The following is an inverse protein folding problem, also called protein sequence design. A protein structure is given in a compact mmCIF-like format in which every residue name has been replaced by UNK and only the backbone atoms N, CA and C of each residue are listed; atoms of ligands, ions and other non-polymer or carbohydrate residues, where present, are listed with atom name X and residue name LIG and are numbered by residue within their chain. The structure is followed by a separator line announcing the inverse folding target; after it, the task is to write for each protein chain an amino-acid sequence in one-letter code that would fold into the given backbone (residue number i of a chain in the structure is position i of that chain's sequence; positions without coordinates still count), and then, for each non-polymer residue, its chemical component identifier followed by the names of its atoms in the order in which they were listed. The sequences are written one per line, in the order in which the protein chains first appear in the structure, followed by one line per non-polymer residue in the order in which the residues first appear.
data_IF_911121381140
#
_entry.id   IF_911121381140
#
_cell.length_a   1.000
_cell.length_b   1.000
_cell.length_c   1.000
_cell.angle_alpha   90.00
_cell.angle_beta   90.00
_cell.angle_gamma   90.00
#
_symmetry.space_group_name_H-M   'P 1'
#
loop_
_entity.id
_entity.type
_entity.pdbx_description
1 polymer ?
#
# COMPACT_ATOMS: atom_id res chain seq x y z
N UNK A 1 -32.61 -13.81 13.36
CA UNK A 1 -31.90 -13.01 13.48
C UNK A 1 -31.44 -11.81 13.94
N UNK A 2 -31.25 -11.55 15.15
CA UNK A 2 -31.92 -10.43 15.93
C UNK A 2 -30.94 -9.09 15.53
N UNK A 3 -31.81 -8.06 15.75
CA UNK A 3 -31.65 -6.75 15.63
C UNK A 3 -30.20 -6.43 16.42
N UNK A 4 -29.99 -6.82 17.56
CA UNK A 4 -29.08 -6.51 18.44
C UNK A 4 -27.30 -7.28 18.07
N UNK A 5 -27.30 -8.63 16.73
CA UNK A 5 -26.62 -8.98 16.42
C UNK A 5 -25.89 -8.11 15.26
N UNK A 6 -26.94 -7.68 14.70
CA UNK A 6 -26.70 -7.18 13.26
C UNK A 6 -25.66 -5.34 13.82
N UNK A 7 -26.60 -4.87 14.46
CA UNK A 7 -25.45 -3.65 15.20
C UNK A 7 -24.12 -4.15 15.76
N UNK A 8 -24.03 -5.01 16.54
CA UNK A 8 -22.63 -5.64 17.06
C UNK A 8 -21.97 -5.71 15.74
N UNK A 9 -22.16 -6.24 14.46
CA UNK A 9 -21.40 -6.24 13.18
C UNK A 9 -21.02 -5.30 13.03
N UNK A 10 -22.24 -4.28 12.70
CA UNK A 10 -22.29 -2.99 12.38
C UNK A 10 -21.15 -2.19 13.17
N UNK A 11 -21.15 -2.20 14.61
CA UNK A 11 -19.88 -1.16 15.40
C UNK A 11 -18.54 -1.96 15.12
N UNK A 12 -18.35 -3.54 14.94
CA UNK A 12 -17.40 -4.12 15.15
C UNK A 12 -16.34 -3.66 13.23
N UNK A 13 -17.33 -3.18 12.28
CA UNK A 13 -17.08 -2.77 11.56
C UNK A 13 -16.66 -1.30 11.43
N UNK A 14 -16.72 -0.67 12.23
CA UNK A 14 -16.07 0.85 12.69
C UNK A 14 -14.94 0.89 13.16
N UNK A 15 -14.60 -0.22 13.75
CA UNK A 15 -13.17 -0.31 14.95
C UNK A 15 -11.74 -0.34 14.12
N UNK A 16 -11.02 0.30 14.42
CA UNK A 16 -9.26 0.90 13.84
C UNK A 16 -8.35 0.75 15.05
N UNK A 17 -7.85 -0.35 15.02
CA UNK A 17 -7.02 -1.78 15.73
C UNK A 17 -5.97 -0.25 16.19
N UNK A 18 -5.14 0.13 17.48
CA UNK A 18 -4.21 0.93 17.47
C UNK A 18 -2.50 0.07 16.91
N UNK A 19 -2.09 0.77 16.05
CA UNK A 19 -0.69 -0.20 15.63
C UNK A 19 0.51 0.58 15.59
N UNK A 20 1.20 0.05 15.63
CA UNK A 20 2.83 0.88 15.67
C UNK A 20 3.45 0.02 14.24
N UNK A 21 4.13 1.42 13.55
CA UNK A 21 4.34 0.87 12.60
C UNK A 21 5.32 -0.55 12.51
N UNK A 22 6.64 -0.57 13.58
CA UNK A 22 6.83 -2.03 13.71
C UNK A 22 6.32 -3.00 14.40
N UNK A 23 4.91 -2.99 14.60
CA UNK A 23 4.49 -4.37 15.02
C UNK A 23 3.59 -4.65 13.82
N UNK A 24 3.77 -4.78 12.84
CA UNK A 24 3.20 -5.17 11.58
C UNK A 24 4.38 -5.02 10.83
N UNK A 25 4.72 -6.28 10.57
CA UNK A 25 5.74 -6.82 9.57
C UNK A 25 5.23 -7.19 8.03
N UNK A 26 3.88 -7.45 8.20
CA UNK A 26 3.65 -8.35 6.90
C UNK A 26 2.17 -8.14 6.61
N UNK A 27 1.92 -8.29 4.89
CA UNK A 27 0.52 -8.63 4.65
C UNK A 27 -0.24 -9.54 5.71
N UNK A 28 0.33 -10.80 6.40
CA UNK A 28 -0.16 -11.45 6.99
C UNK A 28 -1.25 -10.75 8.01
N UNK A 29 -0.25 -10.10 8.37
CA UNK A 29 -0.59 -9.40 10.26
C UNK A 29 -2.08 -8.34 10.13
N UNK A 30 -1.68 -8.21 8.63
CA UNK A 30 -3.27 -7.41 8.05
C UNK A 30 -4.42 -8.24 8.15
N UNK A 31 -4.01 -9.26 7.23
CA UNK A 31 -5.22 -9.91 7.22
C UNK A 31 -5.64 -10.32 8.25
N UNK A 32 -4.78 -10.93 9.63
CA UNK A 32 -5.51 -11.17 10.57
C UNK A 32 -6.56 -10.19 11.64
N UNK A 33 -6.32 -8.96 11.07
CA UNK A 33 -6.68 -7.72 11.68
C UNK A 33 -8.19 -8.01 10.89
N UNK A 34 -7.77 -7.99 9.79
CA UNK A 34 -9.51 -7.52 8.73
C UNK A 34 -10.04 -9.08 9.34
N UNK A 35 -9.57 -10.31 9.72
CA UNK A 35 -10.89 -11.77 10.09
C UNK A 35 -11.26 -11.55 11.15
N UNK A 36 -10.23 -10.15 12.51
CA UNK A 36 -10.71 -9.98 13.39
C UNK A 36 -11.97 -9.12 13.41
N UNK A 37 -11.99 -8.76 12.47
CA UNK A 37 -13.53 -7.81 12.10
C UNK A 37 -13.14 -6.21 11.95
N UNK A 38 -11.87 -5.67 12.15
CA UNK A 38 -11.65 -4.45 12.16
C UNK A 38 -11.59 -4.35 10.53
N UNK A 39 -12.08 -2.72 10.38
CA UNK A 39 -12.10 -1.79 9.49
C UNK A 39 -11.53 -0.95 9.01
N UNK A 40 -10.14 -1.10 10.07
CA UNK A 40 -9.20 0.02 9.47
C UNK A 40 -7.87 -0.31 10.66
N UNK A 41 -6.95 0.53 10.70
CA UNK A 41 -5.58 0.25 11.78
C UNK A 41 -5.12 1.83 11.80
N UNK A 42 -5.19 2.40 12.81
CA UNK A 42 -4.52 3.36 13.29
C UNK A 42 -3.08 3.47 14.05
N UNK A 43 -2.50 4.15 12.80
CA UNK A 43 -1.06 4.34 13.18
C UNK A 43 -0.33 4.62 14.87
N UNK A 44 0.12 4.89 15.20
CA UNK A 44 0.32 5.27 16.59
C UNK A 44 1.80 6.57 15.74
N UNK A 45 1.59 7.61 16.43
CA UNK A 45 2.82 8.77 16.30
C UNK A 45 2.66 9.55 15.33
N UNK A 46 3.42 10.46 14.52
CA UNK A 46 3.55 11.43 13.69
C UNK A 46 4.65 11.12 13.21
N UNK A 47 4.76 10.99 11.52
CA UNK A 47 5.50 10.05 10.73
C UNK A 47 6.43 11.66 9.77
N UNK A 48 7.51 12.05 10.02
CA UNK A 48 7.54 12.88 9.05
C UNK A 48 8.63 12.43 7.88
N UNK A 49 8.31 12.18 6.89
CA UNK A 49 8.83 11.74 5.91
C UNK A 49 10.23 11.55 5.23
N UNK A 50 10.52 13.23 5.48
CA UNK A 50 12.00 13.30 4.58
C UNK A 50 12.96 12.88 5.98
N UNK A 51 12.33 12.74 7.32
CA UNK A 51 12.79 12.91 8.33
C UNK A 51 13.20 10.85 8.42
N UNK A 52 12.18 10.23 7.75
CA UNK A 52 12.47 9.00 8.02
C UNK A 52 14.05 8.01 7.48
N UNK A 53 14.56 6.76 7.95
CA UNK A 53 14.93 6.18 7.39
C UNK A 53 14.44 5.37 5.96
N UNK A 54 15.09 5.59 4.91
CA UNK A 54 14.85 4.75 3.34
C UNK A 54 13.96 3.83 3.48
N UNK A 55 15.02 2.47 4.39
CA UNK A 55 13.88 0.97 4.68
C UNK A 55 12.18 1.07 5.78
N UNK A 56 12.59 2.78 6.33
CA UNK A 56 11.13 3.00 6.96
C UNK A 56 10.16 3.38 6.47
N UNK A 57 10.57 4.76 5.68
CA UNK A 57 9.75 5.03 4.36
C UNK A 57 8.59 4.08 3.45
N UNK A 58 10.02 2.83 2.93
CA UNK A 58 9.18 1.95 1.93
C UNK A 58 8.51 0.97 2.64
N UNK A 59 8.63 0.80 3.93
CA UNK A 59 8.32 -0.34 4.82
C UNK A 59 6.41 0.39 4.95
N UNK A 60 6.06 2.01 5.46
CA UNK A 60 4.92 2.64 5.35
C UNK A 60 4.30 2.84 3.82
N UNK A 61 5.05 3.10 2.73
CA UNK A 61 4.21 2.76 1.65
C UNK A 61 3.69 1.20 1.89
N UNK A 62 4.54 0.31 1.80
CA UNK A 62 3.69 -1.24 1.60
C UNK A 62 2.93 -1.59 2.65
N UNK A 63 2.84 -0.78 3.68
CA UNK A 63 2.02 -1.10 4.69
C UNK A 63 0.36 -0.17 4.33
N UNK A 64 0.76 0.66 3.99
CA UNK A 64 -0.48 2.03 3.01
C UNK A 64 -1.03 0.94 1.91
N UNK A 65 -0.31 0.59 0.92
CA UNK A 65 -0.63 -0.43 0.15
C UNK A 65 -0.94 -1.87 0.12
N UNK A 66 -0.69 -2.47 1.55
CA UNK A 66 -1.08 -4.05 1.74
C UNK A 66 -2.55 -3.94 2.48
N UNK A 67 -2.89 -2.96 3.49
CA UNK A 67 -3.71 -2.24 3.75
C UNK A 67 -4.82 -2.40 2.99
N UNK A 68 -4.79 -1.27 2.19
CA UNK A 68 -5.70 -1.04 1.06
C UNK A 68 -5.99 -2.58 0.51
N UNK A 69 -5.06 -3.67 -0.11
CA UNK A 69 -5.09 -4.82 -0.78
C UNK A 69 -6.14 -6.05 0.46
N UNK A 70 -6.25 -5.41 1.27
CA UNK A 70 -7.05 -6.31 2.28
C UNK A 70 -8.30 -5.14 2.85
N UNK A 71 -8.43 -4.34 2.07
CA UNK A 71 -9.57 -3.76 2.18
C UNK A 71 -9.72 -3.17 3.94
N UNK A 72 -8.66 -2.69 4.53
CA UNK A 72 -8.32 -2.18 5.90
C UNK A 72 -8.10 -0.31 4.96
N UNK A 73 -8.02 0.48 6.53
CA UNK A 73 -8.14 1.98 6.30
C UNK A 73 -7.49 2.37 7.11
N UNK A 74 -6.22 3.38 6.28
CA UNK A 74 -5.41 3.36 7.31
C UNK A 74 -5.60 5.00 8.09
N UNK A 75 -5.47 5.07 9.15
CA UNK A 75 -5.68 6.41 9.62
C UNK A 75 -4.46 6.58 10.48
N UNK A 76 -3.87 7.57 9.56
CA UNK A 76 -2.02 7.96 10.35
C UNK A 76 -1.72 9.54 10.03
N UNK A 77 -1.10 9.98 11.30
CA UNK A 77 -0.71 11.83 11.21
C UNK A 77 1.20 11.48 10.50
N UNK A 78 1.11 12.58 9.76
CA UNK A 78 2.62 12.92 9.20
C UNK A 78 2.72 14.10 8.53
N UNK A 79 4.22 14.11 8.08
CA UNK A 79 4.61 15.57 7.21
C UNK A 79 4.94 14.81 6.11
N UNK A 80 4.82 15.12 4.55
CA UNK A 80 5.22 14.81 3.61
C UNK A 80 6.82 15.79 2.68
N UNK A 81 6.86 16.90 3.66
CA UNK A 81 7.97 17.59 3.04
C UNK A 81 7.91 18.21 1.77
N UNK A 82 9.14 17.61 1.15
CA UNK A 82 9.31 17.73 -0.36
C UNK A 82 9.13 16.23 -0.89
N UNK A 83 8.49 15.46 -1.14
CA UNK A 83 8.10 14.29 -1.50
C UNK A 83 6.82 14.61 -2.11
N UNK A 84 7.23 13.95 -3.63
CA UNK A 84 6.50 13.92 -4.78
C UNK A 84 5.24 12.95 -4.72
N UNK A 85 4.24 13.05 -3.72
CA UNK A 85 2.89 12.05 -3.53
C UNK A 85 2.19 11.97 -5.14
N UNK A 86 2.42 12.64 -5.89
CA UNK A 86 1.43 12.13 -6.64
C UNK A 86 1.12 10.78 -7.50
N UNK A 87 2.53 9.76 -7.36
CA UNK A 87 2.21 8.47 -7.36
C UNK A 87 1.47 7.66 -6.03
N UNK A 88 1.03 8.29 -5.33
CA UNK A 88 0.69 7.66 -3.84
C UNK A 88 -0.73 8.04 -3.89
N UNK A 89 -1.63 8.82 -4.59
CA UNK A 89 -2.85 9.71 -4.05
C UNK A 89 -3.92 8.27 -4.08
N UNK A 90 -3.42 6.89 -4.53
CA UNK A 90 -4.40 6.27 -4.71
C UNK A 90 -4.31 5.24 -3.11
N UNK A 91 -3.53 5.85 -2.39
CA UNK A 91 -3.21 5.67 -0.89
C UNK A 91 -3.88 6.05 -0.04
N UNK A 92 -4.33 5.59 1.39
CA UNK A 92 -4.55 6.65 2.55
C UNK A 92 -3.67 7.64 2.83
N UNK A 93 -4.23 8.50 2.95
CA UNK A 93 -3.19 10.08 3.20
C UNK A 93 -3.00 10.42 4.61
N UNK A 94 -2.14 10.77 4.74
CA UNK A 94 -1.72 11.26 6.11
C UNK A 94 -2.83 12.32 6.78
N UNK A 95 -3.13 12.71 7.66
CA UNK A 95 -3.71 13.89 8.51
C UNK A 95 -2.54 14.50 8.63
N UNK A 96 -2.91 15.83 8.64
CA UNK A 96 -1.60 17.24 8.56
C UNK A 96 -1.97 17.82 10.52
N UNK A 97 -1.29 17.86 10.84
CA UNK A 97 -1.29 19.24 12.35
C UNK A 97 -2.33 19.76 12.42
N UNK A 98 -3.00 20.67 11.24
CA UNK A 98 -4.07 21.50 10.97
C UNK A 98 -5.17 20.52 10.70
N UNK A 99 -5.12 19.37 10.97
CA UNK A 99 -6.26 18.16 10.57
C UNK A 99 -6.61 18.09 9.64
N UNK A 100 -6.07 18.53 8.56
CA UNK A 100 -6.32 18.61 6.85
C UNK A 100 -5.59 16.89 6.57
N UNK A 101 -5.88 16.58 5.12
CA UNK A 101 -5.31 15.29 4.60
C UNK A 101 -3.86 16.06 3.62
N UNK A 102 -3.05 15.07 3.73
CA UNK A 102 -2.10 15.76 2.59
C UNK A 102 -2.40 16.18 1.32
N UNK A 103 -2.94 14.97 0.80
CA UNK A 103 -3.69 14.54 -0.59
C UNK A 103 -5.23 14.31 -0.32
N UNK A 104 -6.17 14.74 -1.44
CA UNK A 104 -7.59 13.84 -1.56
C UNK A 104 -7.27 12.86 -2.01
N UNK A 105 -7.62 12.02 -1.59
CA UNK A 105 -8.25 10.54 -1.98
C UNK A 105 -8.89 10.54 -3.28
N UNK A 106 -8.46 9.62 -4.13
CA UNK A 106 -8.98 10.13 -5.53
C UNK A 106 -9.83 9.13 -5.44
N UNK A 107 -11.41 9.57 -5.45
CA UNK A 107 -12.64 8.28 -5.80
C UNK A 107 -12.90 7.77 -7.18
N UNK A 108 -12.91 6.78 -7.19
CA UNK A 108 -12.44 5.65 -8.29
C UNK A 108 -11.30 5.46 -9.20
N UNK A 109 -10.48 6.31 -8.69
CA UNK A 109 -8.97 5.96 -9.31
C UNK A 109 -8.18 4.87 -8.73
N UNK A 110 -7.32 4.11 -9.20
CA UNK A 110 -7.02 2.53 -8.53
C UNK A 110 -5.81 2.43 -9.43
N UNK A 111 -4.67 1.96 -8.93
CA UNK A 111 -3.79 1.08 -9.46
C UNK A 111 -3.46 -0.06 -8.50
N UNK A 112 -3.78 -1.34 -9.52
CA UNK A 112 -4.10 -2.52 -8.67
C UNK A 112 -3.31 -3.81 -9.79
N UNK A 113 -2.32 -4.71 -8.68
CA UNK A 113 -1.83 -5.75 -9.46
C UNK A 113 -2.77 -6.82 -9.36
N UNK A 114 -2.66 -8.07 -10.18
CA UNK A 114 -2.86 -9.21 -10.31
C UNK A 114 -2.16 -9.87 -10.49
N UNK A 115 -1.91 -11.03 -10.04
CA UNK A 115 -1.41 -12.70 -10.28
C UNK A 115 -1.71 -13.36 -11.15
N UNK A 116 -1.32 -13.09 -12.58
CA UNK A 116 -0.96 -14.57 -13.15
C UNK A 116 -0.11 -15.43 -13.41
N UNK A 117 -0.11 -16.57 -13.99
CA UNK A 117 0.61 -17.85 -13.98
C UNK A 117 2.08 -17.35 -14.65
N UNK A 118 2.28 -16.67 -15.41
CA UNK A 118 3.58 -16.50 -15.79
C UNK A 118 3.48 -14.47 -15.89
N UNK A 119 2.74 -13.70 -15.36
CA UNK A 119 2.72 -12.41 -15.30
C UNK A 119 1.93 -11.83 -14.34
N UNK A 120 2.44 -10.28 -14.10
CA UNK A 120 1.41 -9.72 -13.55
C UNK A 120 0.82 -8.70 -13.94
N UNK A 121 -0.43 -8.31 -14.05
CA UNK A 121 -1.29 -7.66 -15.04
C UNK A 121 -1.24 -6.14 -14.17
N UNK A 122 -1.00 -4.86 -14.09
CA UNK A 122 -0.91 -4.05 -13.45
C UNK A 122 -2.52 -3.26 -14.56
N UNK A 123 -3.54 -3.04 -13.77
CA UNK A 123 -4.58 -2.21 -13.90
C UNK A 123 -4.15 -0.63 -13.49
N UNK A 124 -4.28 0.51 -13.76
CA UNK A 124 -4.01 1.96 -13.88
C UNK A 124 -4.76 2.79 -14.55
N UNK A 125 -5.79 3.24 -13.51
CA UNK A 125 -6.70 4.39 -13.25
C UNK A 125 -6.15 5.90 -12.86
N UNK A 126 -5.26 5.49 -12.20
CA UNK A 126 -5.03 7.32 -11.41
C UNK A 126 -4.72 8.37 -12.56
N UNK A 127 -4.89 8.03 -14.11
CA UNK A 127 -5.22 9.58 -14.88
C UNK A 127 -6.15 9.44 -15.87
N UNK A 128 -7.36 8.77 -15.44
CA UNK A 128 -8.43 9.09 -16.21
C UNK A 128 -8.62 7.81 -16.92
N UNK A 129 -7.87 7.52 -18.00
CA UNK A 129 -7.62 6.71 -18.87
C UNK A 129 -7.30 5.70 -18.06
N UNK A 130 -8.14 3.73 -18.38
CA UNK A 130 -7.75 2.60 -18.13
C UNK A 130 -6.28 1.86 -18.82
N UNK A 131 -5.35 2.08 -18.26
CA UNK A 131 -3.79 1.91 -18.67
C UNK A 131 -3.99 0.39 -17.91
N UNK A 132 -3.48 -0.63 -18.96
CA UNK A 132 -3.33 -2.12 -18.72
C UNK A 132 -1.40 -2.51 -18.43
N UNK A 133 -0.67 -2.74 -18.02
CA UNK A 133 0.69 -2.98 -18.11
C UNK A 133 1.10 -4.71 -17.51
N UNK A 134 1.45 -5.79 -18.41
CA UNK A 134 1.82 -6.91 -18.01
C UNK A 134 3.34 -6.66 -17.82
N UNK A 135 3.75 -7.36 -16.68
CA UNK A 135 5.10 -7.25 -16.52
C UNK A 135 5.16 -9.06 -16.17
N UNK A 136 6.45 -9.34 -16.84
CA UNK A 136 6.85 -10.76 -17.00
C UNK A 136 7.20 -11.16 -15.51
N UNK A 137 6.99 -12.31 -14.96
CA UNK A 137 7.47 -13.00 -13.82
C UNK A 137 8.72 -13.32 -13.49
N UNK A 138 9.41 -13.40 -14.47
CA UNK A 138 10.34 -13.98 -14.42
C UNK A 138 11.83 -13.05 -14.76
N UNK A 139 10.83 -11.66 -14.76
CA UNK A 139 11.63 -10.31 -14.53
C UNK A 139 12.08 -10.01 -13.02
N UNK A 140 13.23 -9.63 -13.03
CA UNK A 140 13.52 -9.35 -11.21
C UNK A 140 12.61 -8.20 -11.06
N UNK A 141 12.39 -7.19 -11.65
CA UNK A 141 11.09 -6.19 -11.44
C UNK A 141 9.89 -6.93 -11.32
N UNK A 142 9.32 -7.99 -11.44
CA UNK A 142 8.37 -8.51 -10.88
C UNK A 142 8.34 -8.94 -9.43
N UNK A 143 9.47 -9.01 -8.75
CA UNK A 143 9.41 -9.69 -7.59
C UNK A 143 9.40 -8.22 -6.78
N UNK A 144 9.51 -7.24 -7.01
CA UNK A 144 9.26 -5.98 -6.47
C UNK A 144 7.85 -5.71 -6.35
N UNK A 145 7.18 -6.01 -7.70
CA UNK A 145 5.38 -5.94 -7.68
C UNK A 145 4.87 -7.06 -6.61
N UNK A 146 5.60 -8.34 -6.23
CA UNK A 146 5.24 -8.79 -5.67
C UNK A 146 5.70 -9.52 -4.44
N UNK A 147 6.48 -8.83 -3.92
CA UNK A 147 6.99 -8.74 -2.64
C UNK A 147 5.99 -8.30 -1.40
N UNK A 148 6.40 -9.54 -0.02
CA UNK A 148 5.70 -9.58 0.55
C UNK A 148 6.59 -9.14 1.97
N UNK A 149 7.54 -8.56 1.75
CA UNK A 149 8.42 -8.41 2.97
C UNK A 149 9.04 -6.94 2.53
N UNK A 150 8.40 -6.24 3.96
CA UNK A 150 8.59 -4.55 3.89
C UNK A 150 9.86 -4.75 4.25
N UNK A 151 10.12 -2.73 3.31
CA UNK A 151 11.94 -2.47 4.02
C UNK A 151 12.85 -3.46 3.63
N UNK A 152 13.12 -4.50 2.77
CA UNK A 152 14.37 -4.90 2.44
C UNK A 152 14.92 -4.04 1.43
N UNK A 153 16.39 -4.49 1.50
CA UNK A 153 17.19 -3.94 0.63
C UNK A 153 16.97 -4.69 -0.70
N UNK A 154 17.31 -3.82 -2.25
CA UNK A 154 17.35 -4.55 -3.32
C UNK A 154 18.50 -5.06 -3.44
N UNK A 155 18.23 -6.43 -4.47
CA UNK A 155 19.67 -7.11 -5.10
C UNK A 155 19.81 -6.23 -6.27
N UNK A 156 21.35 -6.17 -6.50
CA UNK A 156 21.77 -5.13 -7.42
C UNK A 156 21.35 -5.84 -9.09
N UNK A 157 20.23 -6.99 -8.80
CA UNK A 157 19.58 -7.41 -10.33
C UNK A 157 18.25 -6.35 -10.17
N UNK A 158 18.04 -6.75 -9.00
CA UNK A 158 16.44 -5.75 -8.76
C UNK A 158 16.51 -4.46 -8.89
N UNK A 159 17.38 -3.76 -8.46
CA UNK A 159 17.91 -2.46 -8.62
C UNK A 159 17.93 -1.84 -10.15
N UNK A 160 18.87 -2.67 -10.64
CA UNK A 160 18.83 -2.32 -12.32
C UNK A 160 17.91 -2.98 -13.28
N UNK A 161 16.87 -3.20 -13.03
CA UNK A 161 15.23 -3.60 -13.64
C UNK A 161 14.51 -2.39 -13.25
N UNK A 162 14.67 -1.65 -11.87
CA UNK A 162 13.69 -0.36 -11.54
C UNK A 162 13.15 0.45 -12.97
N UNK A 163 13.96 0.33 -13.60
CA UNK A 163 13.91 1.92 -14.63
C UNK A 163 12.86 1.79 -15.22
N UNK A 164 11.91 0.55 -15.85
CA UNK A 164 10.99 0.13 -16.41
C UNK A 164 9.83 0.39 -15.52
N UNK A 165 10.24 0.16 -14.24
CA UNK A 165 8.72 0.31 -13.42
C UNK A 165 8.69 2.24 -12.96
N UNK A 166 9.59 2.81 -12.69
CA UNK A 166 9.83 3.65 -12.72
C UNK A 166 9.20 4.89 -13.63
N UNK A 167 9.26 4.57 -15.11
CA UNK A 167 8.96 4.84 -15.91
C UNK A 167 7.17 5.18 -16.02
N UNK A 168 6.87 3.81 -15.41
CA UNK A 168 5.32 3.78 -15.09
C UNK A 168 4.56 4.24 -13.90
N UNK A 169 5.48 4.81 -13.10
CA UNK A 169 5.40 4.95 -11.79
C UNK A 169 4.77 4.36 -11.04
N UNK A 170 5.13 2.78 -11.25
CA UNK A 170 4.95 1.75 -10.41
C UNK A 170 5.23 0.97 -9.05
N UNK A 171 6.42 2.06 -9.15
CA UNK A 171 7.32 1.44 -7.76
C UNK A 171 7.81 2.94 -6.83
N UNK A 172 7.60 3.14 -5.70
CA UNK A 172 8.45 3.59 -4.85
C UNK A 172 9.60 3.17 -4.40
N UNK A 173 10.80 4.08 -4.71
CA UNK A 173 12.10 4.00 -4.59
C UNK A 173 12.84 4.72 -3.25
N UNK A 174 13.39 4.71 -2.05
CA UNK A 174 14.10 5.69 -1.38
C UNK A 174 15.43 4.58 -0.59
N UNK A 175 16.81 5.02 -1.60
CA UNK A 175 17.61 4.99 -1.70
C UNK A 175 18.15 3.70 -2.47
N UNK A 176 18.53 2.43 -1.29
CA UNK A 176 18.37 1.33 -1.68
C UNK A 176 17.31 0.40 -1.66
N UNK A 177 16.13 0.68 -1.18
CA UNK A 177 14.96 0.23 -0.97
C UNK A 177 13.77 0.54 -1.76
N UNK A 178 12.93 -0.35 -1.93
CA UNK A 178 11.87 -0.42 -2.82
C UNK A 178 10.52 -0.93 -2.78
N UNK A 179 9.14 -0.79 -3.18
CA UNK A 179 7.94 -1.25 -3.05
C UNK A 179 7.02 -0.97 -3.87
N UNK A 180 6.91 -1.88 -4.84
CA UNK A 180 5.63 -2.12 -5.73
C UNK A 180 4.54 -0.82 -5.18
N UNK A 181 4.03 -0.30 -5.43
CA UNK A 181 2.81 0.52 -5.11
C UNK A 181 1.48 0.48 -5.68
N UNK A 182 1.36 -0.74 -6.40
CA UNK A 182 0.33 -1.36 -7.10
C UNK A 182 -0.66 -2.02 -5.97
N UNK A 183 -1.37 -1.97 -5.79
CA UNK A 183 -2.82 -2.69 -4.72
C UNK A 183 -2.92 -4.35 -5.14
N UNK A 184 -2.42 -4.91 -4.60
CA UNK A 184 -2.26 -6.51 -4.76
C UNK A 184 -3.71 -6.95 -4.03
N UNK A 185 -4.35 -7.03 -5.61
CA UNK A 185 -5.68 -7.66 -5.40
C UNK A 185 -5.63 -9.35 -5.30
N UNK A 186 -6.14 -10.10 -5.02
CA UNK A 186 -6.41 -11.98 -5.13
C UNK A 186 -6.08 -12.28 -6.40
N UNK A 187 -6.00 -13.74 -6.49
CA UNK A 187 -5.04 -14.38 -7.73
C UNK A 187 -6.04 -14.51 -8.58
N UNK A 188 -6.21 -14.57 -9.83
CA UNK A 188 -6.93 -15.13 -10.65
C UNK A 188 -7.04 -16.21 -10.45
N UNK A 189 -8.55 -16.62 -10.19
CA UNK A 189 -9.31 -17.97 -10.25
C UNK A 189 -9.27 -18.25 -11.75
N UNK A 190 -8.25 -18.86 -12.28
CA UNK A 190 -8.66 -19.70 -13.74
C UNK A 190 -9.15 -20.13 -13.51
#
# INVERSE_FOLDING_TARGET
MTKQTAERRSNRRRLFAPVDLHSVRSRQDLVALTRSGYAGIRLTGHFALQEMGDAELVSLIALLRDARGVGLRVSWSGDCGTLEVGSLRHLDPPRRPDGSFAWSAQEGRALVVRRGPTFLAVEDTRHGERRRIDVDRSEPAAAILDEGRWGRTLTPAEAASLDALELHDLVFRAGDHAVGIAVRQGVWCV
#
